data_IF_277090438606
#
_entry.id   IF_277090438606
#
_cell.length_a   1.000
_cell.length_b   1.000
_cell.length_c   1.000
_cell.angle_alpha   90.00
_cell.angle_beta   90.00
_cell.angle_gamma   90.00
#
_symmetry.space_group_name_H-M   'P 1'
#
loop_
_entity.id
_entity.type
_entity.pdbx_description
1 polymer ?
#
# COMPACT_ATOMS: atom_id res chain seq x y z
N UNK A 1 -49.20 -27.45 18.20
CA UNK A 1 -49.14 -26.36 19.24
C UNK A 1 -48.28 -25.23 19.04
N UNK A 2 -48.14 -24.29 18.90
CA UNK A 2 -46.94 -23.05 18.71
C UNK A 2 -46.96 -22.40 19.89
N UNK A 3 -46.39 -22.38 20.81
CA UNK A 3 -46.30 -21.72 22.08
C UNK A 3 -45.53 -20.55 21.43
N UNK A 4 -46.33 -19.56 22.01
CA UNK A 4 -45.81 -17.89 21.22
C UNK A 4 -45.08 -17.65 22.56
N UNK A 5 -44.06 -17.82 22.66
CA UNK A 5 -42.85 -17.40 23.57
C UNK A 5 -42.93 -15.75 23.70
N UNK A 6 -43.73 -14.84 24.93
CA UNK A 6 -43.72 -13.67 24.81
C UNK A 6 -41.97 -13.03 24.98
N UNK A 7 -41.72 -12.57 24.41
CA UNK A 7 -39.98 -11.68 24.18
C UNK A 7 -40.84 -10.89 24.73
N UNK A 8 -39.48 -9.85 26.01
CA UNK A 8 -39.76 -8.77 26.74
C UNK A 8 -38.92 -7.85 25.98
N UNK A 9 -39.80 -6.82 25.27
CA UNK A 9 -39.31 -6.02 24.83
C UNK A 9 -38.16 -4.92 25.00
N UNK A 10 -37.89 -5.15 26.23
CA UNK A 10 -36.57 -4.53 27.15
C UNK A 10 -35.62 -5.39 26.94
N UNK A 11 -35.93 -6.23 26.81
CA UNK A 11 -34.51 -7.59 26.73
C UNK A 11 -33.89 -7.56 25.35
N UNK A 12 -35.26 -7.46 24.35
CA UNK A 12 -34.66 -6.93 22.79
C UNK A 12 -33.95 -5.68 22.64
N UNK A 13 -34.13 -4.87 23.54
CA UNK A 13 -33.76 -3.47 22.98
C UNK A 13 -32.37 -3.22 23.90
N UNK A 14 -31.94 -4.21 25.00
CA UNK A 14 -30.80 -4.32 25.36
C UNK A 14 -29.43 -4.65 24.79
N UNK A 15 -30.26 -5.73 24.26
CA UNK A 15 -29.16 -7.04 23.44
C UNK A 15 -28.80 -5.97 22.58
N UNK A 16 -29.85 -5.12 21.55
CA UNK A 16 -29.40 -4.60 20.38
C UNK A 16 -28.31 -3.51 20.93
N UNK A 17 -28.71 -2.46 21.81
CA UNK A 17 -28.10 -1.69 22.33
C UNK A 17 -26.35 -2.17 22.48
N UNK A 18 -26.25 -3.01 22.97
CA UNK A 18 -24.55 -4.36 23.62
C UNK A 18 -24.34 -4.37 22.08
N UNK A 19 -25.21 -5.27 21.13
CA UNK A 19 -24.31 -5.06 19.90
C UNK A 19 -23.96 -4.23 19.07
N UNK A 20 -24.47 -3.24 19.62
CA UNK A 20 -24.21 -1.71 18.75
C UNK A 20 -22.74 -0.93 19.65
N UNK A 21 -22.69 -1.22 20.53
CA UNK A 21 -21.28 -0.91 21.52
C UNK A 21 -19.97 -1.58 21.19
N UNK A 22 -20.27 -2.77 20.99
CA UNK A 22 -19.65 -3.94 20.60
C UNK A 22 -18.83 -3.86 19.46
N UNK A 23 -19.56 -3.66 18.07
CA UNK A 23 -19.42 -2.66 16.77
C UNK A 23 -18.77 -2.06 16.69
N UNK A 24 -19.32 -0.60 17.70
CA UNK A 24 -18.47 0.41 17.74
C UNK A 24 -17.31 0.43 18.37
N UNK A 25 -17.06 -0.02 19.48
CA UNK A 25 -15.82 -0.54 20.22
C UNK A 25 -14.63 -1.38 19.17
N UNK A 26 -15.25 -2.52 18.05
CA UNK A 26 -14.33 -3.13 17.21
C UNK A 26 -13.97 -2.42 16.05
N UNK A 27 -14.72 -1.59 15.64
CA UNK A 27 -14.56 -0.49 14.50
C UNK A 27 -13.28 0.61 15.17
N UNK A 28 -13.56 0.75 16.02
CA UNK A 28 -12.22 2.16 16.83
C UNK A 28 -11.25 1.29 16.61
N UNK A 29 -11.15 0.44 17.18
CA UNK A 29 -9.58 -0.25 17.51
C UNK A 29 -9.63 -0.60 16.35
N UNK A 30 -10.34 -1.07 15.00
CA UNK A 30 -9.39 -1.43 13.76
C UNK A 30 -8.73 -0.52 13.27
N UNK A 31 -9.39 1.04 13.20
CA UNK A 31 -8.78 1.95 12.28
C UNK A 31 -7.39 2.09 12.78
N UNK A 32 -6.76 2.43 14.02
CA UNK A 32 -5.72 2.06 14.59
C UNK A 32 -4.74 1.48 13.78
N UNK A 33 -4.80 0.48 13.56
CA UNK A 33 -3.86 -0.85 13.53
C UNK A 33 -3.74 -0.55 11.64
N UNK A 34 -4.53 -0.15 10.52
CA UNK A 34 -4.66 -0.02 9.53
C UNK A 34 -3.48 0.97 8.86
N UNK A 35 -3.43 2.29 9.84
CA UNK A 35 -2.55 3.40 9.49
C UNK A 35 -1.49 3.06 9.45
N UNK A 36 -0.82 2.25 10.52
CA UNK A 36 0.89 2.50 10.48
C UNK A 36 1.17 0.97 9.33
N UNK A 37 0.24 0.60 8.79
CA UNK A 37 0.49 -0.87 7.92
C UNK A 37 0.94 -0.41 5.93
N UNK A 38 0.39 0.91 6.27
CA UNK A 38 0.03 1.41 5.09
C UNK A 38 1.12 1.93 4.20
N UNK A 39 2.19 2.55 5.01
CA UNK A 39 3.37 2.87 4.12
C UNK A 39 4.50 1.61 3.79
N UNK A 40 4.49 1.01 4.72
CA UNK A 40 5.28 -0.50 4.72
C UNK A 40 5.02 -1.36 3.12
N UNK A 41 3.32 -1.38 3.02
CA UNK A 41 2.71 -1.99 2.09
C UNK A 41 2.74 -0.83 0.68
N UNK A 42 3.07 0.17 1.02
CA UNK A 42 2.97 1.01 -0.58
C UNK A 42 4.27 0.55 -1.01
N UNK A 43 5.54 1.01 -0.79
CA UNK A 43 6.84 0.60 -0.93
C UNK A 43 6.62 -0.65 -1.42
N UNK A 44 6.61 -2.01 -1.04
CA UNK A 44 6.45 -3.20 -1.19
C UNK A 44 5.64 -3.68 -2.69
N UNK A 45 4.39 -2.74 -2.87
CA UNK A 45 3.53 -2.76 -3.90
C UNK A 45 4.24 -1.71 -5.22
N UNK A 46 5.32 -0.96 -5.21
CA UNK A 46 6.10 -0.39 -6.37
C UNK A 46 6.78 -0.76 -6.95
N UNK A 47 7.74 -1.74 -5.70
CA UNK A 47 8.51 -2.64 -6.12
C UNK A 47 7.89 -3.77 -7.45
N UNK A 48 6.87 -4.13 -6.43
CA UNK A 48 6.36 -5.75 -7.06
C UNK A 48 5.61 -5.22 -8.50
N UNK A 49 5.14 -4.10 -8.67
CA UNK A 49 4.61 -3.60 -9.72
C UNK A 49 5.82 -3.31 -10.99
N UNK A 50 7.01 -2.85 -10.68
CA UNK A 50 8.31 -2.45 -11.92
C UNK A 50 9.01 -4.23 -11.82
N UNK A 51 8.94 -4.83 -11.04
CA UNK A 51 9.24 -6.43 -11.08
C UNK A 51 8.62 -7.35 -11.87
N UNK A 52 7.13 -6.95 -12.26
CA UNK A 52 5.92 -7.48 -12.79
C UNK A 52 6.17 -7.31 -14.32
N UNK A 53 6.57 -5.71 -14.38
CA UNK A 53 6.78 -5.22 -16.18
C UNK A 53 7.63 -5.69 -16.42
N UNK A 54 8.96 -6.00 -15.53
CA UNK A 54 10.13 -6.24 -16.16
C UNK A 54 10.11 -7.58 -16.43
N UNK A 55 9.35 -8.60 -15.66
CA UNK A 55 9.27 -9.98 -16.29
C UNK A 55 8.35 -9.99 -17.58
N UNK A 56 7.65 -9.34 -17.79
CA UNK A 56 6.75 -9.47 -18.65
C UNK A 56 7.49 -8.86 -20.32
N UNK A 57 8.01 -7.80 -19.64
CA UNK A 57 9.41 -7.24 -20.98
C UNK A 57 9.95 -8.87 -21.08
N UNK A 58 10.82 -9.48 -20.67
CA UNK A 58 11.62 -10.56 -20.30
C UNK A 58 10.87 -11.71 -21.29
N UNK A 59 9.40 -11.75 -20.89
CA UNK A 59 8.69 -12.77 -20.96
C UNK A 59 7.99 -12.38 -22.92
N UNK A 60 7.82 -11.29 -23.33
CA UNK A 60 7.90 -10.76 -24.82
C UNK A 60 8.98 -10.42 -25.12
N UNK A 61 10.02 -9.86 -25.27
CA UNK A 61 10.92 -10.05 -25.82
C UNK A 61 12.44 -10.57 -25.57
N UNK A 62 12.16 -11.49 -24.59
CA UNK A 62 13.59 -12.26 -24.48
C UNK A 62 14.51 -11.23 -23.56
N UNK A 63 14.56 -10.20 -23.20
CA UNK A 63 15.43 -9.31 -22.30
C UNK A 63 14.47 -8.32 -21.24
N UNK A 64 15.49 -8.68 -20.19
CA UNK A 64 14.84 -7.42 -19.16
C UNK A 64 14.82 -6.11 -19.93
N UNK A 65 14.59 -5.42 -18.98
CA UNK A 65 14.01 -3.65 -19.79
C UNK A 65 15.56 -3.39 -19.13
N UNK A 66 16.10 -2.08 -19.84
CA UNK A 66 17.46 -1.56 -19.92
C UNK A 66 17.41 -0.48 -18.34
N UNK A 67 16.46 0.08 -18.83
CA UNK A 67 15.51 0.98 -17.49
C UNK A 67 14.67 1.33 -17.48
N UNK A 68 14.45 2.15 -16.63
CA UNK A 68 13.01 2.24 -16.22
C UNK A 68 12.11 3.15 -17.17
N UNK A 69 12.91 3.81 -17.89
CA UNK A 69 12.41 4.82 -18.88
C UNK A 69 11.50 4.32 -20.26
N UNK A 70 11.89 2.78 -20.04
CA UNK A 70 12.03 1.57 -20.96
C UNK A 70 10.35 1.67 -20.66
N UNK A 71 10.14 1.26 -18.91
CA UNK A 71 9.12 0.28 -18.79
C UNK A 71 7.95 1.47 -18.73
N UNK A 72 8.22 2.74 -18.52
CA UNK A 72 7.43 3.56 -18.85
C UNK A 72 6.85 4.19 -20.29
N UNK A 73 7.81 4.24 -21.34
CA UNK A 73 7.02 4.42 -22.86
C UNK A 73 6.99 3.45 -23.68
N UNK A 74 7.00 1.86 -23.23
CA UNK A 74 6.83 0.79 -23.86
C UNK A 74 5.71 0.28 -22.93
N UNK A 75 5.92 -0.42 -21.81
CA UNK A 75 4.87 -0.64 -20.78
C UNK A 75 3.54 0.46 -19.79
N UNK A 76 3.91 1.50 -20.39
CA UNK A 76 2.98 2.54 -19.77
C UNK A 76 3.32 2.17 -17.96
N UNK A 77 4.21 2.02 -17.59
CA UNK A 77 4.53 2.10 -16.02
C UNK A 77 4.43 3.68 -15.63
N UNK A 78 3.71 3.80 -14.56
CA UNK A 78 3.61 4.98 -14.19
C UNK A 78 4.24 4.79 -12.50
N UNK A 79 5.14 5.78 -12.30
CA UNK A 79 6.25 5.97 -11.09
C UNK A 79 6.15 7.07 -10.36
N UNK A 80 5.43 6.75 -8.97
CA UNK A 80 5.06 7.72 -8.25
C UNK A 80 6.59 8.65 -7.79
N UNK A 81 7.11 9.72 -8.61
CA UNK A 81 7.50 10.05 -8.51
C UNK A 81 8.13 11.40 -7.43
N UNK A 82 7.15 12.09 -6.81
CA UNK A 82 6.99 12.53 -6.22
C UNK A 82 6.94 12.17 -4.66
N UNK A 83 6.53 10.93 -4.35
CA UNK A 83 6.61 10.14 -2.90
C UNK A 83 7.91 9.30 -3.14
N UNK A 84 8.50 8.76 -4.33
CA UNK A 84 9.61 7.89 -3.80
C UNK A 84 10.73 7.87 -5.00
N UNK A 85 11.83 7.87 -4.34
CA UNK A 85 13.31 7.53 -5.38
C UNK A 85 13.06 6.39 -5.69
N UNK A 86 13.28 6.04 -7.06
CA UNK A 86 13.96 4.90 -7.46
C UNK A 86 14.64 4.25 -7.90
N UNK A 87 15.57 3.19 -7.65
CA UNK A 87 17.07 2.43 -8.23
C UNK A 87 16.49 1.32 -8.97
N UNK A 88 17.12 1.24 -10.07
CA UNK A 88 17.03 0.26 -11.25
C UNK A 88 18.59 0.10 -11.63
N UNK A 89 18.92 -1.72 -11.20
CA UNK A 89 20.07 -1.99 -11.48
C UNK A 89 20.45 -2.88 -12.64
N UNK A 90 21.02 -3.07 -13.51
CA UNK A 90 20.79 -4.25 -14.40
C UNK A 90 22.02 -4.70 -14.71
N UNK A 91 22.65 -5.88 -14.59
CA UNK A 91 23.97 -6.49 -14.74
C UNK A 91 24.17 -7.11 -16.44
N UNK A 92 23.08 -7.56 -17.15
CA UNK A 92 23.19 -8.00 -17.86
C UNK A 92 21.42 -8.19 -18.74
N UNK A 93 20.64 -8.23 -20.03
CA UNK A 93 19.58 -8.62 -20.31
C UNK A 93 19.09 -9.73 -20.27
N UNK A 94 19.63 -10.66 -19.51
CA UNK A 94 19.15 -12.45 -19.04
C UNK A 94 18.84 -12.46 -17.51
N UNK A 95 19.65 -11.45 -16.84
CA UNK A 95 19.50 -11.57 -15.43
C UNK A 95 18.51 -10.42 -15.17
N UNK A 96 17.82 -10.90 -13.89
CA UNK A 96 16.34 -10.18 -13.59
C UNK A 96 17.09 -8.57 -12.60
N UNK A 97 16.74 -7.51 -12.92
CA UNK A 97 17.17 -6.23 -12.46
C UNK A 97 17.12 -6.32 -10.93
N UNK A 98 18.09 -5.41 -9.86
CA UNK A 98 17.84 -5.30 -8.78
C UNK A 98 16.88 -3.99 -8.82
N UNK A 99 16.14 -4.02 -8.02
CA UNK A 99 15.29 -3.08 -7.87
C UNK A 99 14.93 -2.37 -6.60
N UNK A 100 15.13 -1.35 -6.26
CA UNK A 100 14.99 -0.39 -4.88
C UNK A 100 14.16 0.85 -4.90
N UNK A 101 13.41 0.87 -4.05
CA UNK A 101 12.41 2.34 -3.95
C UNK A 101 12.80 2.45 -2.39
N UNK A 102 13.08 4.21 -2.30
CA UNK A 102 13.00 4.67 -1.16
C UNK A 102 12.07 5.81 -1.21
N UNK A 103 11.51 5.77 0.09
CA UNK A 103 10.50 6.95 -0.08
C UNK A 103 11.08 8.12 0.63
N UNK A 104 10.48 9.35 -0.69
CA UNK A 104 11.20 10.63 -0.12
C UNK A 104 11.03 10.92 1.26
N UNK A 105 11.97 11.25 2.05
CA UNK A 105 11.94 12.11 3.58
C UNK A 105 11.55 13.21 3.08
N UNK A 106 10.37 13.64 3.97
CA UNK A 106 9.55 15.12 3.83
C UNK A 106 10.43 15.55 5.06
N UNK A 107 11.36 16.49 4.26
CA UNK A 107 12.79 17.39 4.87
C UNK A 107 11.85 18.30 5.69
N UNK A 108 11.27 17.58 6.99
CA UNK A 108 10.57 18.81 7.41
C UNK A 108 11.24 20.00 7.59
N UNK A 109 10.50 21.00 6.52
CA UNK A 109 10.80 21.93 6.06
C UNK A 109 11.12 23.39 7.14
N UNK A 110 10.98 23.19 8.63
CA UNK A 110 11.17 23.99 9.70
C UNK A 110 12.73 23.61 10.05
N UNK A 111 14.17 22.55 9.18
CA UNK A 111 14.98 22.16 9.98
C UNK A 111 15.98 23.25 8.81
N UNK A 112 15.18 23.15 7.75
CA UNK A 112 15.45 24.12 6.35
C UNK A 112 16.11 25.43 6.55
N UNK A 113 14.62 26.20 7.66
CA UNK A 113 14.73 27.55 8.07
C UNK A 113 15.86 27.45 9.18
N UNK A 114 16.58 26.83 9.93
CA UNK A 114 17.20 27.01 11.03
C UNK A 114 18.72 26.85 10.28
N UNK A 115 19.06 26.82 9.36
CA UNK A 115 20.64 26.96 8.51
C UNK A 115 20.72 28.21 8.28
N UNK A 116 19.79 28.96 7.57
CA UNK A 116 19.31 30.29 7.45
C UNK A 116 19.12 31.60 8.10
N UNK A 117 19.84 30.91 9.51
CA UNK A 117 19.79 32.53 10.43
C UNK A 117 20.97 32.29 11.12
#
# INVERSE_FOLDING_TARGET
MYRKRRSNPIVATLVVALFIIISGALLLNGTRAFLQKDHVRSKQREVDVIRKYAVQCYATEGSYPPNLEYLESHYQLMLNRDEYDYMYEIFAANIAPIITVIPKLEVDRDFLKMENE
#
